data_IF_870665160238
#
_entry.id   IF_870665160238
#
_cell.length_a   1.000
_cell.length_b   1.000
_cell.length_c   1.000
_cell.angle_alpha   90.00
_cell.angle_beta   90.00
_cell.angle_gamma   90.00
#
_symmetry.space_group_name_H-M   'P 1'
#
loop_
_entity.id
_entity.type
_entity.pdbx_description
1 polymer ?
#
# COMPACT_ATOMS: atom_id res chain seq x y z
N UNK A 1 4.20 11.58 14.10
CA UNK A 1 4.69 11.50 15.60
C UNK A 1 3.77 12.74 16.37
N UNK A 2 3.27 13.52 16.16
CA UNK A 2 2.79 14.25 17.01
C UNK A 2 0.95 13.65 17.38
N UNK A 3 0.61 11.97 16.84
CA UNK A 3 -0.69 11.91 17.27
C UNK A 3 -0.07 11.05 18.33
N UNK A 4 1.21 10.04 18.35
CA UNK A 4 1.86 9.55 19.14
C UNK A 4 2.50 9.90 20.79
N UNK A 5 2.96 11.50 20.49
CA UNK A 5 3.51 12.35 21.47
C UNK A 5 2.13 12.14 22.65
N UNK A 6 1.13 12.11 21.39
CA UNK A 6 -0.74 12.91 22.20
C UNK A 6 -0.60 11.57 22.87
N UNK A 7 -0.14 10.27 22.60
CA UNK A 7 -1.51 9.55 23.66
C UNK A 7 -1.85 8.34 22.43
N UNK A 8 -1.83 8.56 21.48
CA UNK A 8 -2.45 7.82 19.94
C UNK A 8 -2.03 6.24 20.06
N UNK A 9 -2.72 5.27 20.37
CA UNK A 9 -2.60 3.88 20.25
C UNK A 9 -2.83 3.39 18.63
N UNK A 10 -1.31 2.89 18.04
CA UNK A 10 -1.17 2.75 16.96
C UNK A 10 -1.61 1.45 16.51
N UNK A 11 -1.71 0.70 17.53
CA UNK A 11 -3.05 -0.74 17.14
C UNK A 11 -4.42 -0.34 16.86
N UNK A 12 -4.81 0.70 17.15
CA UNK A 12 -5.90 1.57 16.63
C UNK A 12 -5.72 2.57 15.01
N UNK A 13 -3.99 2.36 14.72
CA UNK A 13 -3.78 3.28 13.50
C UNK A 13 -4.21 2.01 12.18
N UNK A 14 -5.18 2.90 11.33
CA UNK A 14 -5.25 2.35 9.72
C UNK A 14 -5.11 3.57 8.93
N UNK A 15 -4.00 3.20 7.82
CA UNK A 15 -3.20 4.03 7.24
C UNK A 15 -4.06 3.87 5.59
N UNK A 16 -4.53 4.60 4.66
CA UNK A 16 -4.57 4.20 3.62
C UNK A 16 -4.31 4.84 2.31
N UNK A 17 -3.79 4.64 1.80
CA UNK A 17 -2.75 5.00 0.88
C UNK A 17 -3.51 4.93 -0.70
N UNK A 18 -3.26 5.63 -1.81
CA UNK A 18 -3.78 5.53 -3.07
C UNK A 18 -2.70 6.01 -4.36
N UNK A 19 -2.17 4.80 -5.19
CA UNK A 19 -1.18 5.03 -6.13
C UNK A 19 -0.07 4.80 -5.45
N UNK A 20 0.68 6.73 -5.66
CA UNK A 20 1.81 6.47 -4.79
C UNK A 20 1.87 6.56 -3.53
N UNK A 21 0.38 7.16 -2.89
CA UNK A 21 0.25 7.14 -1.65
C UNK A 21 0.19 5.78 -0.98
N UNK A 22 -0.15 4.42 -1.71
CA UNK A 22 0.23 3.26 -0.88
C UNK A 22 2.04 2.77 -0.64
N UNK A 23 2.50 3.52 -1.14
CA UNK A 23 4.16 3.39 -0.60
C UNK A 23 4.17 4.58 0.32
N UNK A 24 3.77 5.99 0.11
CA UNK A 24 4.38 6.86 1.26
C UNK A 24 3.61 6.21 2.58
N UNK A 25 2.59 5.33 2.69
CA UNK A 25 1.79 4.52 3.71
C UNK A 25 2.83 3.22 4.42
N UNK A 26 3.99 3.00 3.96
CA UNK A 26 4.46 1.81 3.65
C UNK A 26 5.75 2.79 4.62
N UNK A 27 6.63 3.82 3.62
CA UNK A 27 7.51 4.43 4.43
C UNK A 27 6.90 5.08 5.68
N UNK A 28 6.26 5.73 5.89
CA UNK A 28 5.83 6.35 6.63
C UNK A 28 5.86 4.89 7.83
N UNK A 29 4.95 3.73 7.70
CA UNK A 29 5.34 2.66 8.91
C UNK A 29 6.71 2.58 9.07
N UNK A 30 7.45 1.73 8.16
CA UNK A 30 8.84 1.74 8.55
C UNK A 30 9.77 2.97 8.92
N UNK A 31 9.04 3.95 9.14
CA UNK A 31 9.62 5.15 9.68
C UNK A 31 8.88 5.08 11.21
N UNK A 32 8.00 4.34 11.70
CA UNK A 32 7.31 4.08 13.01
C UNK A 32 7.94 2.89 13.03
N UNK A 33 8.18 1.68 12.68
CA UNK A 33 8.96 0.75 13.33
C UNK A 33 10.54 0.97 13.99
N UNK A 34 11.14 1.69 13.38
CA UNK A 34 12.38 2.32 14.20
C UNK A 34 12.65 2.53 15.24
N UNK A 35 11.37 3.33 15.44
CA UNK A 35 10.80 3.91 16.77
C UNK A 35 10.22 2.96 17.86
N UNK A 36 10.35 1.49 17.43
CA UNK A 36 9.79 0.59 18.21
C UNK A 36 8.06 0.55 18.14
N UNK A 37 7.66 1.71 17.13
CA UNK A 37 6.25 1.73 16.80
C UNK A 37 5.40 1.06 15.67
N UNK A 38 4.81 0.29 15.92
CA UNK A 38 3.95 -0.60 15.08
C UNK A 38 2.45 -0.38 14.66
N UNK A 39 2.21 -0.27 13.00
CA UNK A 39 0.68 0.11 12.76
C UNK A 39 -0.20 -1.30 12.60
N UNK A 40 -1.23 -0.81 13.08
CA UNK A 40 -2.13 -2.26 13.24
C UNK A 40 -2.25 -2.46 11.49
N UNK A 41 -2.71 -1.85 10.65
CA UNK A 41 -3.34 -2.00 9.16
C UNK A 41 -3.00 -0.86 7.95
N UNK A 42 -2.59 -1.09 6.87
CA UNK A 42 -2.20 -0.13 5.76
C UNK A 42 -3.42 -1.22 4.43
N UNK A 43 -4.18 -0.04 3.97
CA UNK A 43 -4.98 -0.52 2.64
C UNK A 43 -4.13 0.43 1.73
N UNK A 44 -4.41 -0.32 0.87
CA UNK A 44 -3.20 -0.26 -0.48
C UNK A 44 -4.45 0.15 -1.79
N UNK A 45 -4.53 0.84 -2.53
CA UNK A 45 -5.17 1.10 -3.31
C UNK A 45 -4.53 1.47 -4.79
N UNK A 46 -4.45 0.52 -5.29
CA UNK A 46 -3.67 0.69 -7.09
C UNK A 46 -2.36 1.11 -6.76
N UNK A 47 -1.62 0.53 -5.52
CA UNK A 47 -0.04 0.98 -6.02
C UNK A 47 0.49 1.20 -6.59
N UNK A 48 1.43 2.13 -6.80
CA UNK A 48 2.05 3.08 -8.09
C UNK A 48 3.07 2.02 -8.92
N UNK A 49 3.21 1.78 -9.87
CA UNK A 49 4.48 1.16 -10.34
C UNK A 49 5.65 1.77 -10.61
N UNK A 50 5.66 2.89 -11.25
CA UNK A 50 7.36 3.45 -11.76
C UNK A 50 7.88 3.88 -10.43
N UNK A 51 9.00 3.46 -10.50
CA UNK A 51 9.87 3.57 -9.28
C UNK A 51 9.58 2.64 -8.36
N UNK A 52 8.66 1.70 -8.11
CA UNK A 52 8.27 0.95 -6.83
C UNK A 52 8.85 -0.32 -7.67
N UNK A 53 8.59 -0.99 -9.02
CA UNK A 53 9.19 -2.20 -9.35
C UNK A 53 10.52 -2.63 -8.95
N UNK A 54 11.03 -3.31 -7.74
CA UNK A 54 12.08 -3.31 -7.54
C UNK A 54 11.75 -4.64 -5.87
N UNK A 55 12.46 -5.26 -5.98
CA UNK A 55 13.02 -6.72 -5.09
C UNK A 55 13.33 -5.74 -3.59
N UNK A 56 13.86 -4.62 -3.12
CA UNK A 56 13.95 -4.25 -2.16
C UNK A 56 12.64 -3.42 -1.23
N UNK A 57 12.39 -4.42 -0.25
CA UNK A 57 11.15 -4.23 0.77
C UNK A 57 11.14 -2.58 0.82
N UNK A 58 12.74 -2.35 1.40
CA UNK A 58 12.52 -0.97 1.79
C UNK A 58 12.40 0.27 1.00
N UNK A 59 12.59 -0.31 -0.32
CA UNK A 59 12.35 0.98 -1.71
C UNK A 59 10.83 1.33 -1.84
N UNK A 60 9.68 0.37 -1.24
CA UNK A 60 8.63 -0.05 -1.75
C UNK A 60 7.77 -0.18 -0.68
N UNK A 61 5.93 -0.61 -0.51
CA UNK A 61 5.34 -0.83 0.44
C UNK A 61 5.52 -2.51 0.25
N UNK A 62 5.41 -3.10 1.38
CA UNK A 62 5.69 -4.33 1.65
C UNK A 62 4.58 -5.12 3.20
N UNK A 63 4.01 -5.91 2.83
CA UNK A 63 3.73 -6.91 4.55
C UNK A 63 4.48 -6.34 5.48
N UNK A 64 5.05 -6.49 5.80
CA UNK A 64 6.02 -6.37 6.98
C UNK A 64 6.06 -5.09 7.49
N UNK A 65 5.13 -3.70 6.98
CA UNK A 65 5.53 -2.52 7.17
C UNK A 65 4.40 -2.27 8.23
N UNK A 66 3.15 -3.00 8.38
CA UNK A 66 2.23 -3.07 9.68
C UNK A 66 1.98 -4.96 10.02
N UNK A 67 1.23 -4.68 11.11
CA UNK A 67 0.40 -5.37 11.52
C UNK A 67 -0.68 -6.70 10.58
N UNK A 68 -1.37 -5.82 9.66
CA UNK A 68 -2.13 -6.43 7.88
C UNK A 68 -2.02 -5.45 7.31
N UNK A 69 -1.56 -5.78 5.91
CA UNK A 69 -1.64 -5.11 4.62
C UNK A 69 -2.62 -5.81 3.68
N UNK A 70 -3.41 -5.02 3.07
CA UNK A 70 -4.21 -5.68 2.44
C UNK A 70 -4.48 -4.95 1.22
N UNK A 71 -4.21 -5.09 -0.05
CA UNK A 71 -3.66 -4.24 -0.87
C UNK A 71 -4.95 -4.52 -2.69
N UNK A 72 -5.68 -3.75 -3.29
CA UNK A 72 -6.03 -3.67 -4.46
C UNK A 72 -5.08 -3.38 -5.45
N UNK A 73 -5.25 -4.25 -6.53
CA UNK A 73 -4.68 -4.19 -7.81
C UNK A 73 -5.97 -3.91 -8.61
N UNK A 74 -6.17 -2.76 -9.20
CA UNK A 74 -7.18 -2.04 -10.28
C UNK A 74 -6.87 -2.04 -11.32
N UNK A 75 -5.61 -1.42 -11.79
CA UNK A 75 -4.93 -1.02 -13.01
C UNK A 75 -4.05 -1.98 -13.24
N UNK A 76 -3.12 -2.76 -13.49
CA UNK A 76 -2.29 -3.08 -13.14
C UNK A 76 -1.15 -3.10 -14.63
N UNK A 77 -1.91 -2.92 -15.67
CA UNK A 77 -1.39 -2.77 -17.19
C UNK A 77 -0.99 -1.68 -16.69
N UNK A 78 -1.62 -0.28 -16.85
CA UNK A 78 -0.72 0.97 -17.05
C UNK A 78 -0.24 2.04 -15.32
N UNK A 79 -0.91 2.10 -14.48
CA UNK A 79 -0.08 2.83 -13.65
C UNK A 79 -0.08 2.23 -11.84
N UNK A 80 -0.89 0.76 -11.89
CA UNK A 80 -0.54 -0.13 -10.73
C UNK A 80 0.43 -0.94 -11.26
N UNK A 81 0.93 -1.66 -9.62
CA UNK A 81 1.62 -2.44 -9.86
C UNK A 81 1.04 -3.99 -9.47
N UNK A 82 1.57 -5.44 -10.68
CA UNK A 82 1.26 -6.35 -10.68
C UNK A 82 1.59 -7.46 -9.32
N UNK A 83 2.59 -7.03 -9.09
CA UNK A 83 3.34 -7.67 -8.09
C UNK A 83 2.79 -7.72 -6.25
N UNK A 84 2.30 -8.85 -5.79
CA UNK A 84 1.87 -8.64 -4.85
C UNK A 84 2.57 -7.83 -3.72
N UNK A 85 2.07 -7.60 -2.95
CA UNK A 85 2.45 -6.53 -2.06
C UNK A 85 2.25 -6.54 -0.38
N UNK A 86 1.12 -6.97 -0.32
CA UNK A 86 0.37 -7.36 0.94
C UNK A 86 0.32 -8.66 1.44
N UNK A 87 -0.28 -9.13 2.72
CA UNK A 87 -1.11 -10.58 3.44
C UNK A 87 -1.73 -10.96 2.55
N UNK A 88 -2.98 -9.82 1.62
CA UNK A 88 -3.63 -10.21 1.22
C UNK A 88 -3.53 -9.16 0.29
N UNK A 89 -3.76 -9.94 -1.53
CA UNK A 89 -3.52 -8.98 -2.51
C UNK A 89 -4.77 -9.47 -3.31
N UNK A 90 -6.01 -8.61 -3.87
CA UNK A 90 -6.89 -8.25 -4.73
C UNK A 90 -6.80 -7.96 -5.25
N UNK A 91 -7.19 -8.77 -6.49
CA UNK A 91 -7.26 -8.77 -7.94
C UNK A 91 -8.93 -8.09 -8.57
N UNK A 92 -9.63 -7.25 -8.53
CA UNK A 92 -10.80 -7.21 -8.96
C UNK A 92 -10.40 -6.75 -10.30
N UNK A 93 -11.38 -7.64 -10.91
CA UNK A 93 -12.12 -8.49 -12.58
C UNK A 93 -10.23 -8.63 -12.99
N UNK A 94 -9.05 -9.23 -12.36
CA UNK A 94 -8.16 -9.61 -12.80
C UNK A 94 -7.09 -8.43 -12.79
N UNK A 95 -7.36 -7.32 -12.20
CA UNK A 95 -6.58 -5.87 -11.87
C UNK A 95 -6.54 -5.21 -13.32
N UNK A 96 -6.90 -5.60 -14.41
CA UNK A 96 -6.51 -5.38 -15.73
C UNK A 96 -7.38 -4.17 -16.16
N UNK A 97 -9.33 -4.19 -15.97
CA UNK A 97 -9.56 -3.68 -16.57
C UNK A 97 -11.17 -3.39 -15.62
N UNK A 98 -11.59 -2.69 -15.24
CA UNK A 98 -12.32 -2.52 -14.41
C UNK A 98 -13.88 -1.74 -15.33
N UNK A 99 -15.35 -2.37 -14.86
CA UNK A 99 -16.27 -2.30 -15.49
C UNK A 99 -16.41 -0.64 -15.22
N UNK A 100 -16.72 -0.11 -16.29
CA UNK A 100 -17.08 1.44 -16.73
C UNK A 100 -16.10 2.63 -16.53
N UNK A 101 -14.74 2.13 -16.57
CA UNK A 101 -13.29 2.60 -16.60
C UNK A 101 -12.84 2.98 -18.37
N UNK A 102 -13.79 2.59 -19.10
CA UNK A 102 -13.59 2.67 -20.59
C UNK A 102 -12.40 1.89 -21.62
N UNK A 103 -12.38 1.88 -22.91
CA UNK A 103 -11.41 0.82 -23.36
C UNK A 103 -10.02 0.70 -22.99
N UNK A 104 -9.22 -0.29 -23.01
CA UNK A 104 -7.64 -0.14 -22.40
C UNK A 104 -6.56 0.19 -23.68
N UNK A 105 -7.63 0.15 -25.02
CA UNK A 105 -6.61 0.41 -25.97
C UNK A 105 -6.64 2.26 -26.25
N UNK A 106 -7.15 3.25 -25.50
CA UNK A 106 -7.31 4.58 -25.96
C UNK A 106 -5.61 5.18 -24.80
#
# INVERSE_FOLDING_TARGET
YLLVSAGADLSNAHLIGFGIGAHVAGFAAKMLQKLNKRVNRISALDPAKPLYLTDDIQGRLDKSDAAFVDVIHSDVFFHGILMPLGHVDFYPNSGISQPGCGDISQ
#
